data_IF_300751439972
#
_entry.id   IF_300751439972
#
_cell.length_a   1.000
_cell.length_b   1.000
_cell.length_c   1.000
_cell.angle_alpha   90.00
_cell.angle_beta   90.00
_cell.angle_gamma   90.00
#
_symmetry.space_group_name_H-M   'P 1'
#
loop_
_entity.id
_entity.type
_entity.pdbx_description
1 polymer ?
#
# COMPACT_ATOMS: atom_id res chain seq x y z
N UNK A 1 -14.70 -16.10 -33.56
CA UNK A 1 -14.41 -15.53 -31.91
C UNK A 1 -13.05 -16.68 -31.67
N UNK A 2 -12.48 -16.09 -31.54
CA UNK A 2 -11.24 -16.83 -30.89
C UNK A 2 -11.15 -17.09 -29.40
N UNK A 3 -11.14 -17.75 -29.07
CA UNK A 3 -11.12 -18.22 -27.57
C UNK A 3 -9.72 -17.96 -26.97
N UNK A 4 -9.54 -17.25 -26.52
CA UNK A 4 -8.44 -17.04 -25.85
C UNK A 4 -7.84 -18.10 -24.58
N UNK A 5 -7.68 -19.50 -24.59
CA UNK A 5 -7.40 -20.03 -23.96
C UNK A 5 -7.02 -19.57 -22.82
N UNK A 6 -6.82 -18.82 -21.73
CA UNK A 6 -5.77 -18.17 -20.98
C UNK A 6 -5.07 -18.88 -20.02
N UNK A 7 -3.84 -19.13 -20.59
CA UNK A 7 -2.61 -19.79 -20.02
C UNK A 7 -2.47 -19.17 -19.09
N UNK A 8 -2.85 -19.09 -17.57
CA UNK A 8 -2.69 -18.90 -16.57
C UNK A 8 -1.12 -19.45 -16.24
N UNK A 9 0.03 -18.34 -16.34
CA UNK A 9 1.38 -18.35 -15.54
C UNK A 9 1.23 -18.30 -13.78
N UNK A 10 1.30 -19.14 -13.29
CA UNK A 10 1.44 -19.20 -11.74
C UNK A 10 2.53 -19.11 -11.30
N UNK A 11 2.86 -18.24 -10.40
CA UNK A 11 4.08 -17.91 -9.45
C UNK A 11 3.44 -18.58 -7.90
N UNK A 12 3.79 -20.22 -8.09
CA UNK A 12 3.82 -20.79 -6.46
C UNK A 12 4.16 -20.12 -5.03
N UNK A 13 4.07 -19.88 -3.65
CA UNK A 13 5.06 -19.65 -2.73
C UNK A 13 5.94 -20.05 -2.83
N UNK A 14 6.70 -21.32 -3.87
CA UNK A 14 7.90 -21.70 -3.93
C UNK A 14 9.34 -21.21 -4.59
N UNK A 15 8.52 -20.26 -5.54
CA UNK A 15 8.97 -19.19 -6.03
C UNK A 15 9.99 -17.93 -5.63
N UNK A 16 9.38 -17.68 -4.28
CA UNK A 16 10.01 -17.08 -2.86
C UNK A 16 11.11 -17.75 -2.33
N UNK A 17 12.51 -16.89 -2.48
CA UNK A 17 13.91 -18.09 -2.30
C UNK A 17 13.85 -18.35 -1.12
N UNK A 18 13.76 -19.75 -0.85
CA UNK A 18 13.56 -20.36 0.73
C UNK A 18 14.78 -19.93 1.95
N UNK A 19 15.69 -19.02 1.52
CA UNK A 19 16.03 -18.10 2.49
C UNK A 19 16.79 -17.15 1.82
N UNK A 20 15.84 -15.81 1.97
CA UNK A 20 16.11 -15.15 1.48
C UNK A 20 17.27 -14.13 2.22
N UNK A 21 17.46 -12.76 1.66
CA UNK A 21 18.20 -12.27 2.66
C UNK A 21 17.25 -11.25 3.84
N UNK A 22 17.58 -11.24 5.07
CA UNK A 22 16.89 -10.59 5.74
C UNK A 22 17.32 -9.74 6.55
N UNK A 23 16.37 -8.34 6.01
CA UNK A 23 16.70 -7.21 6.73
C UNK A 23 15.97 -6.40 8.06
N UNK A 24 16.29 -6.74 9.67
CA UNK A 24 15.23 -6.14 10.36
C UNK A 24 15.26 -4.31 10.73
N UNK A 25 14.19 -4.39 10.79
CA UNK A 25 13.86 -2.70 10.78
C UNK A 25 12.57 -2.97 11.94
N UNK A 26 12.79 -2.81 13.16
CA UNK A 26 12.32 -2.76 14.23
C UNK A 26 11.32 -1.86 14.12
N UNK A 27 9.75 -1.92 14.39
CA UNK A 27 9.03 -0.96 14.53
C UNK A 27 8.64 -0.64 16.29
N UNK A 28 9.42 0.48 16.74
CA UNK A 28 8.97 0.57 18.46
C UNK A 28 7.79 0.70 18.55
N UNK A 29 7.24 0.16 19.37
CA UNK A 29 5.89 -0.12 20.17
C UNK A 29 5.99 0.13 21.62
N UNK A 30 5.39 1.32 22.48
CA UNK A 30 5.18 1.64 23.57
C UNK A 30 4.16 0.55 24.27
N UNK A 31 3.19 0.05 23.17
CA UNK A 31 2.42 -1.09 24.23
C UNK A 31 2.21 -2.12 23.19
N UNK A 32 3.04 -3.48 23.65
CA UNK A 32 2.95 -4.33 22.93
C UNK A 32 1.78 -5.36 23.13
N UNK A 33 1.03 -4.81 23.91
CA UNK A 33 0.02 -5.49 24.44
C UNK A 33 -1.52 -5.60 23.99
N UNK A 34 -1.40 -5.54 22.29
CA UNK A 34 -2.16 -5.85 21.28
C UNK A 34 -1.60 -6.03 19.76
N UNK A 35 -0.22 -6.91 19.96
CA UNK A 35 -0.07 -7.45 18.32
C UNK A 35 -1.29 -8.14 17.88
N UNK A 36 -2.06 -8.04 16.91
CA UNK A 36 -3.39 -9.37 16.66
C UNK A 36 -2.84 -10.40 15.42
N UNK A 37 -2.64 -11.61 15.53
CA UNK A 37 -2.28 -12.43 14.62
C UNK A 37 -3.13 -12.32 13.85
N UNK A 38 -4.79 -12.13 13.73
CA UNK A 38 -5.34 -12.50 12.70
C UNK A 38 -5.30 -11.09 11.77
N UNK A 39 -4.50 -11.23 11.27
CA UNK A 39 -3.84 -10.45 9.85
C UNK A 39 -3.98 -10.74 8.76
N UNK A 40 -4.61 -10.87 7.65
CA UNK A 40 -4.79 -11.63 6.55
C UNK A 40 -2.98 -11.35 5.80
N UNK A 41 -2.95 -12.45 5.23
CA UNK A 41 -1.54 -12.15 4.39
C UNK A 41 -2.06 -11.87 2.93
N UNK A 42 -1.31 -10.66 2.86
CA UNK A 42 -1.61 -10.17 1.21
C UNK A 42 -0.26 -10.20 0.12
N UNK A 43 -0.23 -9.79 -0.77
CA UNK A 43 0.36 -9.97 -1.95
C UNK A 43 0.01 -9.13 -3.04
N UNK A 44 1.35 -8.63 -3.58
CA UNK A 44 0.47 -8.03 -5.06
C UNK A 44 1.87 -7.91 -6.01
N UNK A 45 1.68 -7.67 -6.64
CA UNK A 45 3.07 -7.18 -7.73
C UNK A 45 3.36 -5.88 -8.02
N UNK A 46 4.70 -5.37 -8.47
CA UNK A 46 4.96 -3.72 -8.95
C UNK A 46 6.04 -4.00 -10.14
N UNK A 47 5.89 -3.63 -11.29
CA UNK A 47 6.36 -3.73 -12.88
C UNK A 47 7.27 -1.75 -13.01
N UNK A 48 8.61 -2.11 -13.48
CA UNK A 48 9.30 -0.79 -13.27
C UNK A 48 8.94 -0.07 -15.04
N UNK A 49 8.42 0.82 -15.30
CA UNK A 49 8.47 1.37 -16.02
C UNK A 49 9.47 1.62 -16.93
N UNK A 50 8.76 0.95 -18.91
CA UNK A 50 9.68 0.94 -19.41
C UNK A 50 10.39 1.95 -20.38
N UNK A 51 11.13 2.45 -20.10
CA UNK A 51 11.80 3.88 -20.32
C UNK A 51 13.07 3.81 -20.68
N UNK A 52 13.71 2.73 -21.36
CA UNK A 52 14.86 2.99 -21.85
C UNK A 52 16.20 2.80 -20.92
N UNK A 53 15.76 1.85 -19.84
CA UNK A 53 16.36 2.22 -18.90
C UNK A 53 16.76 0.41 -18.34
N UNK A 54 18.17 0.30 -17.55
CA UNK A 54 18.50 -1.30 -17.36
C UNK A 54 17.22 -1.97 -16.34
N UNK A 55 16.34 -1.15 -15.95
CA UNK A 55 14.88 -1.37 -15.20
C UNK A 55 13.81 -1.88 -15.71
N UNK A 56 13.74 -1.74 -17.08
CA UNK A 56 12.95 -2.26 -17.90
C UNK A 56 13.08 -4.06 -17.83
N UNK A 57 11.47 -4.08 -18.22
CA UNK A 57 11.37 -5.47 -18.12
C UNK A 57 11.40 -6.03 -16.88
N UNK A 58 11.32 -5.61 -16.20
CA UNK A 58 11.90 -5.74 -14.52
C UNK A 58 10.14 -6.31 -14.00
N UNK A 59 10.05 -6.88 -12.94
CA UNK A 59 9.21 -6.53 -12.11
C UNK A 59 9.29 -7.28 -10.68
N UNK A 60 8.52 -6.61 -9.55
CA UNK A 60 9.09 -7.24 -8.00
C UNK A 60 7.29 -7.49 -7.52
N UNK A 61 7.44 -9.02 -7.57
CA UNK A 61 6.20 -9.83 -6.29
C UNK A 61 6.47 -9.64 -4.94
N UNK A 62 5.63 -9.21 -4.48
CA UNK A 62 5.75 -9.51 -2.83
C UNK A 62 4.83 -10.04 -2.11
N UNK A 63 4.82 -10.71 -0.74
CA UNK A 63 3.86 -10.73 0.39
C UNK A 63 4.07 -10.44 1.60
N UNK A 64 3.25 -10.08 1.85
CA UNK A 64 3.59 -10.15 3.85
C UNK A 64 2.67 -11.30 4.54
N UNK A 65 3.47 -11.94 5.79
CA UNK A 65 3.27 -13.19 6.14
C UNK A 65 3.40 -12.53 8.02
N UNK A 66 2.67 -11.72 8.71
CA UNK A 66 2.66 -11.36 9.73
C UNK A 66 3.45 -10.56 10.05
N UNK A 67 4.98 -10.33 10.56
CA UNK A 67 6.13 -9.13 10.35
C UNK A 67 6.99 -9.24 9.93
N UNK A 68 6.71 -10.51 8.63
CA UNK A 68 7.99 -10.41 7.52
C UNK A 68 6.90 -9.94 5.70
N UNK A 69 8.15 -8.61 5.45
CA UNK A 69 7.85 -8.75 3.82
C UNK A 69 8.49 -9.45 3.27
N UNK A 70 8.00 -10.27 2.22
CA UNK A 70 8.99 -11.16 0.94
C UNK A 70 8.71 -10.14 -0.15
N UNK A 71 9.70 -9.86 -0.83
CA UNK A 71 9.91 -9.65 -2.04
C UNK A 71 11.32 -10.48 -3.07
N UNK A 72 10.30 -10.91 -4.15
CA UNK A 72 11.63 -11.03 -5.28
C UNK A 72 11.32 -10.55 -6.40
N UNK A 73 12.50 -9.87 -6.80
CA UNK A 73 12.51 -9.08 -8.01
C UNK A 73 12.57 -10.53 -9.58
N UNK A 74 12.11 -10.21 -10.73
CA UNK A 74 12.68 -10.67 -11.32
C UNK A 74 12.99 -10.05 -12.72
N UNK A 75 13.33 -10.17 -13.81
CA UNK A 75 13.18 -10.21 -15.24
C UNK A 75 12.79 -10.79 -15.92
N UNK A 76 12.61 -10.07 -17.67
CA UNK A 76 11.69 -11.18 -18.36
C UNK A 76 12.79 -11.67 -19.38
N UNK A 77 14.03 -10.89 -19.30
CA UNK A 77 15.25 -10.50 -20.25
C UNK A 77 16.51 -11.47 -19.66
N UNK A 78 16.72 -11.26 -18.48
CA UNK A 78 17.93 -12.01 -17.75
C UNK A 78 17.72 -12.27 -16.41
N UNK A 79 18.68 -13.74 -15.72
CA UNK A 79 18.95 -13.39 -14.27
C UNK A 79 19.49 -12.53 -13.49
N UNK A 80 19.21 -12.16 -12.38
CA UNK A 80 19.14 -11.20 -11.48
C UNK A 80 19.88 -11.49 -10.08
N UNK A 81 21.27 -11.35 -10.33
CA UNK A 81 21.60 -11.38 -8.40
C UNK A 81 21.13 -10.80 -7.11
N UNK A 82 21.08 -11.43 -6.14
CA UNK A 82 20.74 -11.18 -5.00
C UNK A 82 19.07 -10.93 -5.16
N UNK A 83 18.16 -11.61 -5.90
CA UNK A 83 17.19 -10.84 -5.94
C UNK A 83 15.97 -10.86 -4.92
N UNK A 84 16.24 -11.53 -3.65
CA UNK A 84 15.54 -11.94 -2.60
C UNK A 84 15.88 -11.61 -1.20
N UNK A 85 14.37 -10.63 -1.01
CA UNK A 85 14.84 -9.54 0.23
C UNK A 85 13.90 -10.42 1.48
N UNK A 86 13.87 -10.43 2.48
CA UNK A 86 12.80 -9.90 3.61
C UNK A 86 13.01 -8.48 4.52
N UNK A 87 12.22 -7.95 4.78
CA UNK A 87 11.95 -6.81 5.25
C UNK A 87 11.10 -7.17 6.59
N UNK A 88 12.25 -7.44 7.87
CA UNK A 88 11.25 -8.04 9.35
C UNK A 88 11.33 -6.55 10.02
N UNK A 89 9.77 -6.61 10.20
CA UNK A 89 9.03 -5.26 11.04
C UNK A 89 8.70 -5.48 12.52
N UNK A 90 9.45 -6.53 13.25
CA UNK A 90 8.58 -7.34 14.11
C UNK A 90 9.28 -6.32 15.80
N UNK A 91 9.04 -5.85 16.68
CA UNK A 91 7.13 -6.64 16.84
C UNK A 91 6.18 -5.97 16.03
N UNK A 92 6.26 -5.07 15.27
CA UNK A 92 4.63 -5.14 14.29
C UNK A 92 4.34 -6.19 13.24
N UNK A 93 2.79 -6.12 13.03
CA UNK A 93 2.37 -6.94 12.03
C UNK A 93 2.27 -6.34 10.93
N UNK A 94 2.21 -6.31 9.70
CA UNK A 94 1.87 -5.86 8.30
C UNK A 94 0.64 -6.17 7.83
N UNK A 95 -0.45 -5.12 7.68
CA UNK A 95 -1.22 -5.20 7.12
C UNK A 95 -1.58 -4.79 5.78
N UNK A 96 -2.91 -5.48 5.09
CA UNK A 96 -2.52 -5.27 3.74
C UNK A 96 -2.96 -3.62 3.34
N UNK A 97 -1.82 -3.88 2.45
CA UNK A 97 -1.92 -2.53 1.89
C UNK A 97 -0.58 -1.58 1.60
N UNK A 98 0.52 -2.72 2.25
CA UNK A 98 1.61 -2.23 1.89
C UNK A 98 2.22 -1.91 0.11
N UNK A 99 2.83 -0.79 -0.46
CA UNK A 99 3.03 -0.59 -1.43
C UNK A 99 4.46 -0.25 -1.93
N UNK A 100 4.71 -0.44 -3.28
CA UNK A 100 5.95 -0.40 -3.72
C UNK A 100 5.76 0.85 -4.94
N UNK A 101 6.61 1.84 -5.06
CA UNK A 101 6.65 2.96 -6.12
C UNK A 101 7.73 3.13 -6.86
N UNK A 102 7.76 3.88 -7.88
CA UNK A 102 8.93 4.01 -8.48
C UNK A 102 8.86 5.44 -9.46
N UNK A 103 9.52 6.49 -9.04
CA UNK A 103 9.05 8.07 -9.06
C UNK A 103 10.39 8.92 -8.92
N UNK A 104 10.75 9.41 -10.41
CA UNK A 104 11.72 10.36 -9.67
C UNK A 104 13.04 9.54 -10.04
N UNK A 105 13.72 8.33 -10.35
CA UNK A 105 14.66 7.42 -9.94
C UNK A 105 14.59 6.94 -8.57
N UNK A 106 13.68 6.98 -7.82
CA UNK A 106 13.43 6.65 -6.67
C UNK A 106 12.71 5.28 -6.54
N UNK A 107 12.78 4.32 -6.07
CA UNK A 107 11.96 3.27 -5.59
C UNK A 107 11.39 3.13 -4.39
N UNK A 108 10.66 3.28 -4.06
CA UNK A 108 9.78 3.11 -2.36
C UNK A 108 8.88 2.15 -2.35
N UNK A 109 9.19 1.62 -0.69
CA UNK A 109 8.99 0.77 -0.12
C UNK A 109 7.62 1.10 0.74
N UNK A 110 6.63 1.33 0.66
CA UNK A 110 5.54 1.85 1.79
C UNK A 110 5.03 0.67 2.79
N UNK A 111 5.81 0.44 3.35
CA UNK A 111 5.39 -1.07 4.50
C UNK A 111 4.51 -0.49 5.48
N UNK A 112 3.32 -0.64 5.42
CA UNK A 112 2.13 0.00 6.22
C UNK A 112 2.15 -1.49 7.21
N UNK A 113 1.99 -1.18 8.97
CA UNK A 113 1.86 -2.00 9.98
C UNK A 113 0.56 -1.62 10.45
N UNK A 114 0.22 -2.44 11.31
CA UNK A 114 -0.98 -2.37 12.69
C UNK A 114 -0.65 -0.74 13.31
N UNK A 115 0.90 -0.04 13.42
CA UNK A 115 0.82 0.56 14.56
C UNK A 115 1.69 1.99 14.40
N UNK A 116 2.38 1.47 12.83
CA UNK A 116 3.39 2.17 12.26
C UNK A 116 2.99 2.26 10.51
N UNK A 117 3.95 3.41 9.97
CA UNK A 117 4.22 3.78 8.41
C UNK A 117 5.64 3.31 8.55
N UNK A 118 6.71 2.31 7.76
CA UNK A 118 7.91 2.37 7.27
C UNK A 118 7.71 2.69 5.95
N UNK A 119 8.53 4.05 5.64
CA UNK A 119 9.14 3.95 4.11
C UNK A 119 10.71 4.08 4.06
N UNK A 120 10.72 2.90 3.32
CA UNK A 120 12.74 2.72 2.24
C UNK A 120 12.31 3.43 1.21
N UNK A 121 13.10 4.65 1.24
CA UNK A 121 13.36 5.51 -0.06
C UNK A 121 14.62 5.11 -0.84
N UNK A 122 14.74 4.24 -1.91
CA UNK A 122 16.05 4.10 -2.81
C UNK A 122 16.09 5.16 -3.79
N UNK A 123 16.78 6.08 -4.00
CA UNK A 123 17.12 6.75 -4.98
C UNK A 123 18.00 5.97 -5.55
N UNK A 124 18.19 5.83 -6.90
CA UNK A 124 19.01 5.52 -7.90
C UNK A 124 19.80 6.20 -8.44
N UNK A 125 21.17 6.27 -8.42
CA UNK A 125 21.86 7.34 -9.21
C UNK A 125 22.41 6.59 -10.71
N UNK A 126 23.47 7.04 -11.09
CA UNK A 126 24.06 6.85 -12.52
C UNK A 126 25.12 5.70 -12.10
N UNK A 127 25.56 6.28 -11.21
CA UNK A 127 26.63 5.36 -10.57
C UNK A 127 26.44 3.49 -10.33
N UNK A 128 25.37 3.35 -10.08
CA UNK A 128 24.41 2.18 -9.77
C UNK A 128 24.14 1.41 -11.09
N UNK A 129 23.88 1.85 -12.00
CA UNK A 129 23.39 1.54 -13.60
C UNK A 129 24.37 0.32 -14.19
N UNK A 130 25.18 -0.33 -14.12
CA UNK A 130 26.68 -0.86 -14.18
C UNK A 130 26.03 -1.92 -13.32
N UNK A 131 25.81 -2.08 -11.77
CA UNK A 131 25.41 -3.07 -10.92
C UNK A 131 24.05 -3.46 -11.34
N UNK A 132 23.15 -2.39 -11.82
CA UNK A 132 21.98 -2.99 -11.80
C UNK A 132 21.71 -3.61 -13.47
N UNK A 133 22.86 -3.93 -14.00
CA UNK A 133 22.42 -4.74 -15.27
C UNK A 133 22.15 -6.39 -14.47
N UNK A 134 23.03 -6.14 -13.69
CA UNK A 134 23.18 -7.90 -13.40
C UNK A 134 22.61 -8.49 -12.11
N UNK A 135 22.02 -7.30 -11.21
CA UNK A 135 21.96 -6.86 -9.50
C UNK A 135 20.47 -6.59 -9.78
N UNK A 136 19.50 -7.10 -8.73
CA UNK A 136 18.25 -6.61 -8.22
C UNK A 136 18.67 -5.49 -7.42
N UNK A 137 17.73 -4.71 -7.37
CA UNK A 137 17.24 -3.54 -6.90
C UNK A 137 17.26 -3.60 -5.53
N UNK A 138 16.39 -4.66 -4.73
CA UNK A 138 16.50 -5.22 -3.54
C UNK A 138 17.75 -5.38 -3.01
N UNK A 139 18.74 -5.94 -3.47
CA UNK A 139 20.26 -5.75 -3.15
C UNK A 139 20.80 -4.70 -2.25
N UNK A 140 20.19 -3.17 -2.70
CA UNK A 140 20.78 -2.10 -2.07
C UNK A 140 19.81 -1.72 -0.46
N UNK A 141 18.73 -1.94 -0.40
CA UNK A 141 17.68 -2.53 0.97
C UNK A 141 18.74 -3.52 2.01
N UNK A 142 18.90 -4.36 1.18
CA UNK A 142 20.08 -5.03 2.15
C UNK A 142 21.65 -4.30 2.80
N UNK A 143 22.06 -4.10 1.77
CA UNK A 143 23.78 -4.19 1.97
C UNK A 143 24.15 -2.66 2.47
N UNK A 144 23.12 -1.54 1.96
CA UNK A 144 24.04 -0.21 2.63
C UNK A 144 22.48 0.38 3.22
N UNK A 145 22.91 1.21 4.21
CA UNK A 145 21.79 2.11 5.22
C UNK A 145 22.03 3.25 4.34
N UNK A 146 23.03 3.64 3.48
CA UNK A 146 23.55 5.33 3.46
C UNK A 146 22.43 5.46 1.64
N UNK A 147 22.42 4.18 1.07
CA UNK A 147 21.43 3.86 0.01
C UNK A 147 20.16 4.60 0.04
N UNK A 148 19.38 4.29 1.61
CA UNK A 148 18.16 3.55 1.10
C UNK A 148 18.05 5.12 2.66
N UNK A 149 16.74 6.03 2.68
CA UNK A 149 16.27 6.67 3.36
C UNK A 149 15.21 6.29 4.01
N UNK A 150 15.19 5.45 5.78
CA UNK A 150 14.89 4.89 6.28
C UNK A 150 13.64 5.95 6.85
N UNK A 151 12.58 6.17 6.92
CA UNK A 151 11.54 6.81 7.86
C UNK A 151 10.53 5.97 8.48
N UNK A 152 10.34 5.97 9.50
CA UNK A 152 9.39 5.00 10.64
C UNK A 152 8.34 6.62 11.08
N UNK A 153 6.98 6.33 11.16
CA UNK A 153 6.06 6.82 11.47
C UNK A 153 4.92 6.03 12.63
N UNK A 154 5.15 6.42 13.88
CA UNK A 154 4.20 5.71 14.49
C UNK A 154 2.88 6.24 14.79
N UNK A 155 1.56 5.53 14.48
CA UNK A 155 0.60 6.39 14.92
C UNK A 155 0.26 6.77 15.74
N UNK A 156 -0.61 8.01 16.14
CA UNK A 156 -0.86 8.71 17.13
C UNK A 156 -1.87 8.23 18.41
N UNK A 157 -2.73 6.86 17.69
CA UNK A 157 -3.67 6.53 18.76
C UNK A 157 -3.47 5.05 18.20
N UNK A 158 -2.31 4.30 19.32
CA UNK A 158 -1.91 2.80 18.97
C UNK A 158 -3.14 1.76 19.66
N UNK A 159 -4.08 2.67 20.32
CA UNK A 159 -4.92 1.76 20.99
C UNK A 159 -6.37 1.56 20.01
N UNK A 160 -6.27 1.94 18.54
CA UNK A 160 -7.09 1.92 17.72
C UNK A 160 -6.20 1.53 16.18
N UNK A 161 -5.70 0.37 16.57
CA UNK A 161 -5.03 -0.29 15.24
C UNK A 161 -5.32 -0.62 14.11
N UNK A 162 -4.72 -0.28 12.87
CA UNK A 162 -5.05 -0.90 11.42
C UNK A 162 -5.26 -2.12 10.98
N UNK A 163 -6.24 -2.75 10.34
CA UNK A 163 -6.22 -3.53 10.03
C UNK A 163 -6.29 -3.73 8.66
N UNK A 164 -6.46 -2.78 8.00
CA UNK A 164 -6.05 -2.87 6.61
C UNK A 164 -5.59 -1.37 6.42
N UNK A 165 -5.36 -0.96 5.16
CA UNK A 165 -4.37 0.27 4.67
C UNK A 165 -4.79 0.11 2.86
N UNK A 166 -4.18 0.91 2.55
CA UNK A 166 -3.95 1.65 0.78
C UNK A 166 -3.08 2.94 0.91
N UNK A 167 -2.07 2.87 0.02
CA UNK A 167 -1.59 3.94 -0.09
C UNK A 167 -1.29 4.66 -1.98
N UNK A 168 -1.14 5.84 -1.42
CA UNK A 168 -1.48 6.66 -2.83
C UNK A 168 -0.48 7.32 -2.92
N UNK A 169 0.46 7.41 -3.55
CA UNK A 169 2.08 8.02 -3.62
C UNK A 169 1.90 9.02 -5.47
N UNK A 170 1.53 10.18 -4.95
CA UNK A 170 1.12 11.09 -6.35
C UNK A 170 2.72 11.70 -6.66
N UNK A 171 2.79 12.01 -8.18
CA UNK A 171 3.90 12.23 -8.51
C UNK A 171 4.35 13.85 -7.94
N UNK A 172 6.01 13.80 -8.05
CA UNK A 172 6.23 15.11 -7.86
C UNK A 172 6.79 15.20 -6.49
N UNK A 173 6.71 16.41 -5.88
CA UNK A 173 6.98 16.88 -4.43
C UNK A 173 6.00 16.49 -3.36
N UNK A 174 4.91 16.21 -3.93
CA UNK A 174 3.19 15.75 -2.62
C UNK A 174 3.72 14.58 -1.98
N UNK A 175 3.09 14.52 -0.69
CA UNK A 175 3.60 13.57 -0.04
C UNK A 175 2.44 12.17 -0.42
N UNK A 176 3.06 10.77 0.07
CA UNK A 176 2.65 9.55 -0.08
C UNK A 176 1.29 9.59 1.45
N UNK A 177 0.12 9.54 0.63
CA UNK A 177 -1.01 9.42 1.21
C UNK A 177 -0.80 8.01 1.73
N UNK A 178 -1.34 7.94 2.74
CA UNK A 178 -1.49 6.29 3.19
C UNK A 178 -2.82 6.35 3.90
N UNK A 179 -3.75 5.67 3.89
CA UNK A 179 -5.32 5.68 4.47
C UNK A 179 -5.21 4.23 4.97
N UNK A 180 -5.26 4.14 6.54
CA UNK A 180 -5.81 3.42 7.24
C UNK A 180 -6.97 2.62 7.56
N UNK A 181 -7.68 1.48 7.56
CA UNK A 181 -8.78 1.40 8.49
C UNK A 181 -8.27 1.04 9.51
N UNK A 182 -9.10 1.17 10.88
CA UNK A 182 -8.61 0.52 11.90
C UNK A 182 -9.65 -0.38 12.48
N UNK A 183 -9.89 -1.22 13.94
CA UNK A 183 -10.41 -1.81 14.63
C UNK A 183 -11.92 -1.16 14.91
N UNK A 184 -11.78 0.05 15.06
CA UNK A 184 -12.72 0.68 15.44
C UNK A 184 -14.08 1.18 14.08
N UNK A 185 -13.64 0.79 12.99
CA UNK A 185 -14.06 1.28 11.66
C UNK A 185 -14.21 2.95 11.42
N UNK A 186 -12.66 3.54 12.31
CA UNK A 186 -12.47 4.55 11.93
C UNK A 186 -11.56 4.74 10.44
N UNK A 187 -11.42 5.63 9.61
CA UNK A 187 -10.77 5.61 8.47
C UNK A 187 -9.78 7.12 8.46
N UNK A 188 -8.55 6.91 8.87
CA UNK A 188 -7.56 7.68 9.13
C UNK A 188 -6.26 7.67 7.65
N UNK A 189 -6.69 8.95 7.72
CA UNK A 189 -5.74 9.49 6.55
C UNK A 189 -3.97 10.17 7.14
N UNK A 190 -3.05 9.65 6.34
CA UNK A 190 -1.87 10.04 6.88
C UNK A 190 -0.82 10.45 5.65
N UNK A 191 -0.54 12.00 5.82
CA UNK A 191 0.35 12.88 4.69
C UNK A 191 1.57 12.28 5.40
N UNK A 192 2.04 11.69 4.70
CA UNK A 192 3.64 11.18 4.76
C UNK A 192 4.20 12.10 3.78
N UNK A 193 5.26 13.60 4.21
CA UNK A 193 6.22 13.38 3.26
C UNK A 193 7.22 12.90 2.47
N UNK A 194 7.32 13.20 1.35
CA UNK A 194 8.51 12.93 0.56
C UNK A 194 10.13 13.00 0.84
N UNK A 195 11.08 11.77 0.67
CA UNK A 195 12.45 12.17 0.55
C UNK A 195 12.90 13.40 0.05
N UNK A 196 13.84 14.18 0.68
CA UNK A 196 13.95 15.74 0.40
C UNK A 196 13.57 16.68 0.30
N UNK A 197 12.01 16.72 1.11
CA UNK A 197 11.05 17.69 1.13
C UNK A 197 11.93 17.92 2.85
N UNK A 198 12.42 19.68 2.85
CA UNK A 198 12.67 19.67 4.21
C UNK A 198 11.48 20.08 5.09
N UNK A 199 11.46 20.25 6.44
CA UNK A 199 10.60 20.19 7.19
C UNK A 199 9.13 19.72 7.21
N UNK A 200 9.17 18.71 6.23
CA UNK A 200 7.76 17.92 6.34
C UNK A 200 7.37 17.41 7.89
N UNK A 201 6.21 17.84 7.97
CA UNK A 201 5.81 17.03 9.22
C UNK A 201 4.73 15.82 8.53
N UNK A 202 4.89 15.11 9.30
CA UNK A 202 3.42 14.07 9.17
C UNK A 202 2.39 14.29 9.19
N UNK A 203 1.06 14.72 8.98
CA UNK A 203 -0.49 14.76 9.36
C UNK A 203 -1.27 13.47 9.33
N UNK A 204 -2.07 13.28 10.61
CA UNK A 204 -2.41 12.47 10.57
C UNK A 204 -4.49 12.96 10.89
N UNK A 205 -5.12 12.68 10.27
CA UNK A 205 -6.83 12.93 10.43
C UNK A 205 -7.70 11.84 10.24
N UNK A 206 -8.62 12.09 10.79
CA UNK A 206 -9.57 10.83 10.59
C UNK A 206 -10.86 11.71 9.78
N UNK A 207 -11.34 10.72 8.80
CA UNK A 207 -12.24 10.80 8.08
C UNK A 207 -13.83 10.77 8.89
N UNK A 208 -13.95 11.94 9.23
CA UNK A 208 -15.58 11.66 10.04
C UNK A 208 -16.62 12.62 9.52
N UNK A 209 -17.58 11.38 8.99
CA UNK A 209 -18.62 11.66 8.14
C UNK A 209 -19.87 13.29 8.98
N UNK A 210 -19.20 13.00 10.05
CA UNK A 210 -20.55 14.05 11.01
C UNK A 210 -20.58 15.50 10.71
N UNK A 211 -21.55 15.49 9.84
CA UNK A 211 -21.98 16.67 9.22
C UNK A 211 -23.30 16.07 10.71
N UNK A 212 -23.57 16.91 11.63
CA UNK A 212 -24.65 17.11 12.55
C UNK A 212 -25.62 16.53 12.57
N UNK A 213 -25.91 16.59 11.04
CA UNK A 213 -27.72 16.07 11.22
C UNK A 213 -27.54 14.34 10.75
N UNK A 214 -26.65 13.91 10.19
CA UNK A 214 -26.41 12.47 10.17
C UNK A 214 -26.31 11.60 11.45
N UNK A 215 -26.79 12.17 12.50
CA UNK A 215 -26.73 11.83 13.81
C UNK A 215 -28.13 11.43 14.05
N UNK A 216 -29.00 11.90 13.44
CA UNK A 216 -30.47 11.42 13.68
C UNK A 216 -31.00 10.82 12.50
N UNK A 217 -30.49 10.12 11.55
CA UNK A 217 -31.31 9.23 10.82
C UNK A 217 -30.67 7.96 11.22
N UNK A 218 -31.48 7.06 11.26
CA UNK A 218 -31.66 5.51 11.76
C UNK A 218 -31.13 4.77 10.38
N UNK A 219 -30.25 3.23 10.66
CA UNK A 219 -29.41 2.66 11.60
C UNK A 219 -27.96 2.46 11.39
N UNK A 220 -27.44 2.44 12.56
CA UNK A 220 -26.16 2.06 12.44
C UNK A 220 -25.14 1.50 11.24
N UNK A 221 -25.63 0.86 10.46
CA UNK A 221 -25.30 0.07 9.28
C UNK A 221 -25.40 1.59 8.36
N UNK A 222 -25.17 1.05 6.74
CA UNK A 222 -24.62 1.59 5.64
C UNK A 222 -23.01 2.74 6.27
N UNK A 223 -22.73 2.69 7.38
CA UNK A 223 -21.31 3.17 7.96
C UNK A 223 -20.21 2.11 8.23
N UNK A 224 -20.11 1.29 8.41
CA UNK A 224 -19.07 0.01 7.86
C UNK A 224 -18.45 0.20 6.94
N UNK A 225 -17.36 0.17 7.02
CA UNK A 225 -16.34 0.12 5.75
C UNK A 225 -15.82 -0.85 6.19
N UNK A 226 -16.37 -1.60 4.81
CA UNK A 226 -15.86 -2.76 4.56
C UNK A 226 -14.30 -2.89 3.29
N UNK A 227 -14.25 -2.27 3.07
CA UNK A 227 -12.62 -1.83 1.96
C UNK A 227 -12.82 -0.43 1.83
N UNK A 228 -11.21 -0.40 1.46
CA UNK A 228 -10.68 1.53 0.83
C UNK A 228 -9.86 1.14 0.30
N UNK A 229 -9.71 2.17 -1.20
CA UNK A 229 -8.85 2.30 -1.74
C UNK A 229 -8.25 3.92 -2.06
N UNK A 230 -6.85 4.33 -2.73
CA UNK A 230 -6.70 5.58 -2.44
C UNK A 230 -6.48 6.09 -4.06
N UNK A 231 -6.57 6.99 -4.95
CA UNK A 231 -6.21 7.54 -6.01
C UNK A 231 -5.37 8.88 -5.85
N UNK A 232 -4.74 8.78 -6.47
CA UNK A 232 -4.04 10.12 -6.78
C UNK A 232 -4.13 10.80 -8.07
N UNK A 233 -5.09 11.74 -8.49
CA UNK A 233 -4.77 12.15 -9.41
C UNK A 233 -3.67 13.47 -9.59
N UNK A 234 -4.22 14.39 -11.20
CA UNK A 234 -2.96 15.58 -10.96
C UNK A 234 -3.29 17.00 -9.89
N UNK A 235 -4.79 16.44 -9.20
CA UNK A 235 -5.09 17.63 -8.59
C UNK A 235 -5.56 17.35 -7.08
N UNK A 236 -5.66 16.38 -6.99
CA UNK A 236 -6.18 15.60 -5.43
C UNK A 236 -5.50 14.00 -5.37
N UNK A 237 -5.43 13.54 -3.56
CA UNK A 237 -5.68 12.60 -3.86
C UNK A 237 -7.13 12.12 -3.37
N UNK A 238 -7.37 11.31 -3.83
CA UNK A 238 -9.04 11.03 -3.33
C UNK A 238 -9.25 9.59 -2.95
N UNK A 239 -9.83 9.16 -1.58
CA UNK A 239 -9.82 7.82 -0.63
C UNK A 239 -11.23 7.52 -1.69
N UNK A 240 -11.74 6.61 -2.30
CA UNK A 240 -12.93 5.59 -2.26
C UNK A 240 -13.07 4.30 -0.87
N UNK A 241 -14.15 5.06 -0.31
CA UNK A 241 -14.30 3.77 0.93
C UNK A 241 -15.88 3.37 0.33
N UNK A 242 -15.76 1.76 0.16
CA UNK A 242 -16.86 0.98 -0.04
C UNK A 242 -17.47 0.01 1.64
N UNK A 243 -18.97 1.10 1.63
CA UNK A 243 -19.35 0.41 2.88
C UNK A 243 -20.23 -0.85 2.64
N UNK A 244 -21.10 -1.07 3.45
CA UNK A 244 -22.05 -2.02 3.64
C UNK A 244 -22.93 -1.58 3.17
N UNK A 245 -24.03 -2.60 2.41
CA UNK A 245 -25.22 -2.40 1.44
C UNK A 245 -24.87 -1.74 0.21
N UNK A 246 -23.21 -1.89 -0.40
CA UNK A 246 -22.80 -1.49 -1.60
C UNK A 246 -23.00 -0.08 -1.68
N UNK A 247 -23.34 1.07 -0.70
CA UNK A 247 -22.54 2.73 -0.96
C UNK A 247 -21.24 2.53 -0.70
N UNK A 248 -20.66 3.30 -2.04
CA UNK A 248 -19.39 3.40 -2.45
C UNK A 248 -19.38 5.05 -2.18
N UNK A 249 -18.40 6.13 -1.34
CA UNK A 249 -18.04 7.27 -0.85
C UNK A 249 -16.82 7.56 -1.45
N UNK A 250 -16.63 8.46 -2.52
CA UNK A 250 -15.44 9.37 -2.88
C UNK A 250 -15.10 10.56 -1.89
N UNK A 251 -13.60 10.96 -1.08
CA UNK A 251 -13.51 11.64 -0.62
C UNK A 251 -12.14 12.47 -0.89
N UNK A 252 -11.97 13.85 -0.54
CA UNK A 252 -11.02 14.23 -0.58
C UNK A 252 -9.72 14.45 0.19
N UNK A 253 -8.72 13.99 0.38
CA UNK A 253 -7.80 14.31 1.51
C UNK A 253 -7.05 15.59 1.32
N UNK A 254 -7.55 16.37 0.42
CA UNK A 254 -7.09 17.60 0.82
C UNK A 254 -8.59 18.23 1.74
N UNK A 255 -9.84 18.51 1.80
CA UNK A 255 -10.82 18.83 2.68
C UNK A 255 -11.48 17.75 3.53
N UNK A 256 -11.20 17.10 3.51
CA UNK A 256 -11.45 15.59 4.38
C UNK A 256 -12.75 15.22 4.22
N UNK A 257 -13.38 15.78 3.26
CA UNK A 257 -14.89 15.55 3.28
C UNK A 257 -15.11 14.51 2.08
N UNK A 258 -16.53 14.42 2.35
CA UNK A 258 -17.42 13.49 1.10
C UNK A 258 -17.33 14.55 -0.53
N UNK A 259 -17.08 13.93 -1.20
CA UNK A 259 -16.97 14.51 -2.59
C UNK A 259 -18.21 13.82 -3.65
N UNK A 260 -18.40 12.89 -3.28
CA UNK A 260 -19.66 12.31 -4.12
C UNK A 260 -19.54 10.73 -3.33
N UNK A 261 -21.65 10.29 -3.20
CA UNK A 261 -21.76 8.93 -3.41
C UNK A 261 -21.99 8.64 -4.09
N UNK A 262 -22.40 7.12 -4.44
CA UNK A 262 -23.05 6.28 -5.16
C UNK A 262 -23.67 5.00 -4.52
N UNK A 263 -24.57 4.39 -4.26
CA UNK A 263 -25.11 3.11 -4.22
C UNK A 263 -25.20 2.13 -5.47
N UNK A 264 -24.22 0.94 -5.40
CA UNK A 264 -24.17 0.36 -6.80
C UNK A 264 -25.43 -0.69 -7.17
N UNK A 265 -26.02 -0.99 -6.23
CA UNK A 265 -27.13 -1.92 -6.39
C UNK A 265 -28.44 -0.53 -6.89
N UNK A 266 -28.47 0.63 -6.67
CA UNK A 266 -29.58 1.51 -7.37
C UNK A 266 -29.02 1.99 -8.74
N UNK A 267 -27.89 2.14 -8.75
CA UNK A 267 -27.16 3.12 -9.75
C UNK A 267 -27.13 1.67 -11.21
N UNK A 268 -27.20 0.30 -10.82
CA UNK A 268 -26.91 -0.94 -11.99
C UNK A 268 -28.51 -1.55 -11.65
N UNK A 269 -29.39 -0.83 -10.88
CA UNK A 269 -31.06 -1.65 -10.81
C UNK A 269 -31.41 -3.25 -10.66
N UNK A 270 -29.64 -3.50 -9.73
CA UNK A 270 -29.85 -4.83 -9.08
C UNK A 270 -29.63 -5.43 -7.80
N UNK A 271 -29.61 -5.88 -7.31
CA UNK A 271 -29.86 -6.36 -5.74
C UNK A 271 -28.59 -6.61 -5.10
N UNK A 272 -27.75 -6.43 -4.12
CA UNK A 272 -27.19 -7.22 -3.39
C UNK A 272 -26.53 -8.47 -3.99
N UNK A 273 -27.48 -9.40 -3.81
CA UNK A 273 -27.13 -11.03 -4.18
C UNK A 273 -26.85 -11.27 -5.64
N UNK A 274 -27.08 -10.29 -6.68
CA UNK A 274 -27.07 -10.19 -7.72
C UNK A 274 -25.99 -9.03 -8.27
N UNK A 275 -25.20 -8.43 -7.51
CA UNK A 275 -23.70 -7.72 -7.81
C UNK A 275 -22.75 -8.26 -8.87
N UNK A 276 -22.62 -9.22 -8.61
CA UNK A 276 -21.60 -10.22 -9.53
C UNK A 276 -21.89 -10.55 -10.78
N UNK A 277 -23.17 -9.87 -11.43
CA UNK A 277 -23.51 -10.21 -12.49
C UNK A 277 -23.81 -8.82 -13.28
N UNK A 278 -22.58 -8.07 -12.33
CA UNK A 278 -22.61 -6.81 -13.14
C UNK A 278 -21.58 -6.44 -14.39
N UNK A 279 -21.98 -6.39 -15.26
CA UNK A 279 -21.00 -6.40 -16.24
C UNK A 279 -20.98 -4.79 -17.17
N UNK A 280 -19.69 -4.32 -16.63
CA UNK A 280 -19.78 -3.35 -16.94
C UNK A 280 -18.66 -3.38 -18.47
N UNK A 281 -19.36 -2.83 -19.43
CA UNK A 281 -18.67 -2.68 -20.94
C UNK A 281 -17.81 -1.64 -21.38
#
# INVERSE_FOLDING_TARGET
MYEFSSTEFKFPSSEFAKNPQIKKIPIDISNISAQNVDVDSYCDSFTFPNMGSVLDNRFIVWKSEGSNLYLQEYSTERDLKSSSLCINVAPSVIVPGTQISFSQNCLTLTIVTQFAICSLDLPLSEDMVDELKCTSALHYFYISSENVLKRVYNFKNQAAFAVKACVASPSGFSPHVVVCLNVKNEVIVIKVPKAGVPNGKVEETNLSSTGFLEYFTRPTENKKVVDLHAISTSEDTYVLTLHNEAMVKLWSTNSCTVVDRINVCEYFRTSLSSINNIYIK
#
